data_IF_575984654409
#
_entry.id   IF_575984654409
#
_cell.length_a   1.000
_cell.length_b   1.000
_cell.length_c   1.000
_cell.angle_alpha   90.00
_cell.angle_beta   90.00
_cell.angle_gamma   90.00
#
_symmetry.space_group_name_H-M   'P 1'
#
loop_
_entity.id
_entity.type
_entity.pdbx_description
1 polymer ?
#
# COMPACT_ATOMS: atom_id res chain seq x y z
N UNK A 1 3.55 25.20 -26.35
CA UNK A 1 2.74 25.93 -25.59
C UNK A 1 1.58 25.25 -25.80
N UNK A 2 0.78 24.82 -24.75
CA UNK A 2 -0.56 23.88 -25.22
C UNK A 2 0.15 22.67 -25.30
N UNK A 3 -0.25 21.53 -24.49
CA UNK A 3 -0.82 20.43 -24.27
C UNK A 3 -0.80 19.50 -23.06
N UNK A 4 -0.53 20.18 -22.36
CA UNK A 4 -0.48 19.44 -20.79
C UNK A 4 -1.88 19.75 -20.03
N UNK A 5 -2.75 19.94 -20.19
CA UNK A 5 -4.17 20.42 -19.38
C UNK A 5 -5.51 19.36 -19.97
N UNK A 6 -4.92 18.62 -20.41
CA UNK A 6 -6.90 17.71 -21.24
C UNK A 6 -6.39 16.12 -20.58
N UNK A 7 -5.43 16.13 -19.91
CA UNK A 7 -4.75 14.64 -19.38
C UNK A 7 -5.59 14.53 -17.82
N UNK A 8 -5.76 15.70 -16.99
CA UNK A 8 -5.92 15.52 -15.84
C UNK A 8 -7.53 15.38 -15.48
N UNK A 9 -8.46 16.17 -16.22
CA UNK A 9 -9.56 15.63 -16.93
C UNK A 9 -10.39 14.42 -16.99
N UNK A 10 -10.00 13.77 -17.47
CA UNK A 10 -10.32 12.44 -17.99
C UNK A 10 -10.34 11.01 -16.61
N UNK A 11 -8.86 11.59 -15.89
CA UNK A 11 -8.91 10.38 -14.93
C UNK A 11 -9.74 10.76 -13.42
N UNK A 12 -10.28 11.99 -13.76
CA UNK A 12 -11.46 12.32 -12.99
C UNK A 12 -12.97 11.86 -13.25
N UNK A 13 -13.42 11.50 -14.36
CA UNK A 13 -14.79 11.34 -14.80
C UNK A 13 -14.71 10.33 -14.30
N UNK A 14 -14.35 8.81 -13.63
CA UNK A 14 -14.72 7.61 -13.29
C UNK A 14 -15.51 7.75 -11.69
N UNK A 15 -15.13 9.03 -11.19
CA UNK A 15 -15.38 8.94 -9.69
C UNK A 15 -16.54 9.95 -9.50
N UNK A 16 -16.83 10.54 -11.18
CA UNK A 16 -17.74 11.81 -10.37
C UNK A 16 -19.41 11.50 -10.06
N UNK A 17 -19.91 10.10 -9.41
CA UNK A 17 -21.22 9.83 -9.61
C UNK A 17 -21.71 9.74 -8.34
N UNK A 18 -21.08 9.98 -7.37
CA UNK A 18 -21.55 10.18 -5.66
C UNK A 18 -20.38 10.87 -4.70
N UNK A 19 -21.49 12.31 -4.61
CA UNK A 19 -20.55 13.35 -3.99
C UNK A 19 -19.62 13.36 -2.93
N UNK A 20 -18.75 12.85 -3.02
CA UNK A 20 -17.31 12.45 -2.60
C UNK A 20 -16.13 12.25 -3.67
N UNK A 21 -15.05 13.12 -3.80
CA UNK A 21 -14.34 12.62 -4.44
C UNK A 21 -13.22 11.92 -3.72
N UNK A 22 -13.67 11.03 -4.13
CA UNK A 22 -12.70 9.91 -2.99
C UNK A 22 -11.66 9.58 -4.26
N UNK A 23 -10.29 10.14 -4.03
CA UNK A 23 -9.04 9.70 -4.84
C UNK A 23 -9.09 7.99 -4.64
N UNK A 24 -8.60 7.44 -5.21
CA UNK A 24 -8.05 6.23 -5.17
C UNK A 24 -6.60 6.09 -4.75
N UNK A 25 -6.40 5.49 -3.70
CA UNK A 25 -5.17 5.28 -2.84
C UNK A 25 -4.31 4.47 -3.64
N UNK A 26 -2.86 4.57 -3.80
CA UNK A 26 -2.26 4.27 -4.71
C UNK A 26 -1.27 3.12 -3.90
N UNK A 27 -0.45 2.22 -4.17
CA UNK A 27 0.47 1.29 -3.71
C UNK A 27 1.78 1.36 -4.66
N UNK A 28 3.20 1.34 -4.24
CA UNK A 28 4.27 0.96 -5.27
C UNK A 28 5.04 0.40 -3.96
N UNK A 29 5.92 -0.25 -4.59
CA UNK A 29 7.34 -0.95 -4.35
C UNK A 29 8.16 -0.58 -4.69
N UNK A 30 9.59 -0.12 -4.34
CA UNK A 30 10.47 0.48 -4.61
C UNK A 30 11.62 -0.68 -5.49
N UNK A 31 11.74 -1.90 -4.62
CA UNK A 31 13.09 -3.03 -4.75
C UNK A 31 14.09 -2.03 -5.07
N UNK A 32 14.48 -2.90 -6.33
CA UNK A 32 15.64 -2.44 -6.72
C UNK A 32 15.94 -1.62 -7.87
N UNK A 33 14.83 -0.87 -8.33
CA UNK A 33 14.48 0.08 -9.32
C UNK A 33 15.45 0.99 -9.42
N UNK A 34 15.90 1.57 -10.28
CA UNK A 34 16.66 2.78 -10.86
C UNK A 34 15.62 4.00 -10.50
N UNK A 35 16.20 5.11 -9.56
CA UNK A 35 15.27 5.95 -9.34
C UNK A 35 14.85 7.10 -10.14
N UNK A 36 15.01 6.92 -11.48
CA UNK A 36 14.41 7.51 -12.65
C UNK A 36 13.45 6.86 -12.88
N UNK A 37 13.48 5.35 -12.62
CA UNK A 37 12.35 4.71 -13.12
C UNK A 37 11.00 4.71 -12.34
N UNK A 38 11.87 4.89 -10.98
CA UNK A 38 10.52 4.24 -9.70
C UNK A 38 9.72 6.21 -10.06
N UNK A 39 10.92 7.43 -9.78
CA UNK A 39 10.01 8.74 -10.24
C UNK A 39 9.00 8.66 -11.61
N UNK A 40 9.50 8.36 -12.53
CA UNK A 40 8.72 8.22 -14.01
C UNK A 40 7.51 7.63 -13.40
N UNK A 41 7.79 6.15 -12.98
CA UNK A 41 5.99 5.55 -12.46
C UNK A 41 5.16 6.45 -11.63
N UNK A 42 5.70 7.18 -10.65
CA UNK A 42 4.73 8.16 -9.94
C UNK A 42 4.29 8.99 -10.80
N UNK A 43 5.25 9.63 -11.68
CA UNK A 43 4.81 10.66 -12.35
C UNK A 43 3.29 10.08 -13.70
N UNK A 44 3.61 8.89 -14.31
CA UNK A 44 2.90 8.53 -14.74
C UNK A 44 1.32 8.23 -14.20
N UNK A 45 1.29 7.80 -13.20
CA UNK A 45 0.00 7.74 -12.43
C UNK A 45 -0.37 8.92 -11.38
N UNK A 46 0.23 10.20 -12.03
CA UNK A 46 -0.18 11.51 -11.28
C UNK A 46 0.03 11.66 -9.67
N UNK A 47 0.48 10.91 -9.29
CA UNK A 47 1.06 11.13 -7.45
C UNK A 47 1.77 12.58 -7.26
N UNK A 48 1.06 13.08 -6.35
CA UNK A 48 1.36 14.46 -5.75
C UNK A 48 2.59 14.26 -4.81
N UNK A 49 2.08 12.98 -3.82
CA UNK A 49 2.70 12.92 -2.31
C UNK A 49 2.52 11.79 -2.38
N UNK A 50 3.81 11.13 -2.19
CA UNK A 50 4.48 9.70 -1.70
C UNK A 50 4.36 9.65 -0.20
N UNK A 51 3.98 8.89 0.35
CA UNK A 51 4.28 8.38 1.82
C UNK A 51 4.82 7.23 1.80
N UNK A 52 6.15 7.26 2.70
CA UNK A 52 6.92 6.31 3.17
C UNK A 52 6.35 5.48 4.32
N UNK A 53 6.20 4.17 4.34
CA UNK A 53 5.64 3.11 5.23
C UNK A 53 6.77 2.26 5.69
N UNK A 54 7.83 2.73 5.53
CA UNK A 54 8.18 1.83 6.13
C UNK A 54 9.16 2.37 7.71
N UNK A 55 9.25 1.40 8.33
CA UNK A 55 9.70 1.31 9.35
C UNK A 55 11.29 2.24 9.77
N UNK A 56 11.97 1.59 8.80
CA UNK A 56 13.58 2.46 8.51
C UNK A 56 13.71 2.69 7.43
N UNK A 57 13.83 4.19 7.22
CA UNK A 57 13.51 4.63 5.08
C UNK A 57 14.84 4.66 5.44
N UNK A 58 15.90 3.59 5.44
CA UNK A 58 17.81 3.18 4.45
C UNK A 58 17.20 1.94 4.03
N UNK A 59 18.36 2.27 3.00
CA UNK A 59 18.60 0.94 2.20
C UNK A 59 20.32 0.95 2.02
N UNK A 60 21.05 -0.04 2.36
CA UNK A 60 22.56 -0.42 2.21
C UNK A 60 22.71 -0.77 0.61
N UNK A 61 21.80 -1.56 0.26
CA UNK A 61 21.64 -2.18 -1.31
C UNK A 61 21.64 -0.87 -2.12
N UNK A 62 20.45 0.05 -1.71
CA UNK A 62 19.47 0.39 -2.42
C UNK A 62 19.56 2.06 -2.13
N UNK A 63 20.65 2.97 -2.21
CA UNK A 63 21.02 4.34 -1.00
C UNK A 63 20.22 5.41 -1.73
N UNK A 64 19.81 5.41 -3.00
CA UNK A 64 18.89 6.08 -3.80
C UNK A 64 17.52 6.30 -2.88
N UNK A 65 17.24 5.37 -2.26
CA UNK A 65 15.82 5.27 -1.79
C UNK A 65 16.41 5.33 -0.27
N UNK A 66 17.29 6.27 0.36
CA UNK A 66 17.63 6.71 1.16
C UNK A 66 16.64 7.83 1.90
N UNK A 67 16.24 7.92 3.11
CA UNK A 67 15.21 9.20 3.09
C UNK A 67 15.43 10.67 2.68
N UNK A 68 16.60 11.16 2.98
CA UNK A 68 16.82 12.65 2.42
C UNK A 68 17.32 12.47 0.71
N UNK A 69 17.76 10.94 0.34
CA UNK A 69 18.30 11.16 -1.30
C UNK A 69 16.75 10.97 -2.07
N UNK A 70 15.76 10.20 -1.60
CA UNK A 70 13.99 9.87 -2.16
C UNK A 70 13.89 11.30 -1.75
N UNK A 71 14.04 11.86 -1.13
CA UNK A 71 12.46 13.04 -0.21
C UNK A 71 13.99 14.08 -1.53
N UNK A 72 15.39 14.02 -1.70
CA UNK A 72 15.50 15.47 -2.78
C UNK A 72 15.31 15.05 -4.22
N UNK A 73 15.42 13.98 -4.54
CA UNK A 73 15.16 13.36 -6.47
C UNK A 73 13.10 13.99 -6.43
N UNK A 74 12.51 13.16 -5.43
CA UNK A 74 11.59 13.62 -5.50
C UNK A 74 10.86 15.05 -5.44
N UNK A 75 11.51 15.89 -4.97
CA UNK A 75 11.38 17.40 -4.46
C UNK A 75 11.45 17.72 -6.01
N UNK A 76 12.69 17.34 -6.55
CA UNK A 76 13.42 17.47 -8.18
C UNK A 76 12.02 17.71 -9.42
N UNK A 77 11.26 16.23 -8.44
CA UNK A 77 10.04 15.64 -9.79
C UNK A 77 8.81 16.61 -9.13
N UNK A 78 8.82 16.99 -8.22
CA UNK A 78 7.94 17.95 -7.94
C UNK A 78 6.96 17.07 -7.18
N UNK A 79 6.75 16.00 -6.59
CA UNK A 79 6.12 15.22 -5.68
C UNK A 79 6.66 15.53 -4.61
N UNK A 80 5.52 15.51 -3.90
CA UNK A 80 6.07 15.63 -2.10
C UNK A 80 6.33 14.27 -1.17
N UNK A 81 7.08 14.85 -0.16
CA UNK A 81 7.51 13.21 0.29
C UNK A 81 7.33 13.48 1.92
N UNK A 82 6.39 12.18 2.32
CA UNK A 82 6.11 12.40 4.24
C UNK A 82 6.72 10.89 4.62
N UNK A 83 7.05 10.94 5.35
CA UNK A 83 7.55 9.45 6.28
C UNK A 83 6.42 9.37 7.24
N UNK A 84 5.69 8.32 7.36
CA UNK A 84 4.85 7.50 8.35
C UNK A 84 5.51 6.10 8.89
N UNK A 85 6.05 6.39 9.88
CA UNK A 85 6.85 5.33 10.74
C UNK A 85 5.60 4.83 11.35
N UNK A 86 4.91 5.54 11.85
CA UNK A 86 3.38 4.63 12.76
C UNK A 86 2.69 4.19 11.60
N UNK A 87 3.32 4.22 10.10
CA UNK A 87 2.63 2.44 9.73
C UNK A 87 3.97 1.41 9.15
N UNK A 88 4.58 1.57 9.56
CA UNK A 88 5.81 0.75 9.63
C UNK A 88 5.49 -0.40 10.13
N UNK A 89 6.13 -1.59 8.92
CA UNK A 89 6.06 -3.21 9.32
C UNK A 89 6.48 -3.95 10.25
N UNK A 90 7.35 -3.85 10.94
CA UNK A 90 8.46 -4.41 11.72
C UNK A 90 7.40 -4.33 13.21
N UNK A 91 6.86 -5.44 13.35
CA UNK A 91 5.83 -5.33 14.31
C UNK A 91 5.90 -6.89 14.74
N UNK A 92 5.92 -6.90 16.36
CA UNK A 92 5.97 -8.36 17.11
C UNK A 92 4.57 -9.07 17.38
N UNK A 93 4.28 -10.37 16.67
CA UNK A 93 2.98 -11.17 16.76
C UNK A 93 2.98 -11.25 18.12
N UNK A 94 1.39 -11.04 19.20
CA UNK A 94 1.06 -11.59 20.11
C UNK A 94 0.71 -12.78 20.59
N UNK A 95 1.36 -13.24 21.75
CA UNK A 95 1.00 -14.90 21.76
C UNK A 95 -0.43 -14.98 21.85
N UNK A 96 -1.59 -14.35 22.39
CA UNK A 96 -3.02 -14.03 22.28
C UNK A 96 -3.51 -13.99 20.81
N UNK A 97 -2.67 -13.61 19.44
CA UNK A 97 -2.95 -13.08 18.50
C UNK A 97 -4.49 -13.69 17.87
N UNK A 98 -5.77 -12.81 17.05
CA UNK A 98 -6.57 -13.53 16.52
C UNK A 98 -6.50 -13.97 14.82
N UNK A 99 -5.18 -12.97 14.63
CA UNK A 99 -4.93 -13.44 12.85
C UNK A 99 -3.87 -14.43 12.74
N UNK A 100 -4.53 -15.83 13.33
CA UNK A 100 -3.28 -16.99 12.90
C UNK A 100 -3.43 -17.52 11.64
N UNK A 101 -4.27 -16.73 10.79
CA UNK A 101 -4.26 -17.50 9.25
C UNK A 101 -3.00 -16.50 8.73
N UNK A 102 -2.50 -15.89 9.28
CA UNK A 102 -0.89 -15.19 8.72
C UNK A 102 0.12 -16.52 9.61
N UNK A 103 0.18 -17.26 8.59
CA UNK A 103 1.38 -18.22 9.09
C UNK A 103 3.09 -17.03 9.03
N UNK A 104 3.45 -16.28 8.48
CA UNK A 104 4.38 -15.41 8.25
C UNK A 104 4.56 -14.70 9.99
N UNK A 105 5.18 -14.95 10.61
CA UNK A 105 5.12 -14.09 12.07
C UNK A 105 4.96 -12.17 11.95
N UNK A 106 6.05 -12.04 10.66
CA UNK A 106 6.16 -10.27 10.42
C UNK A 106 4.16 -9.58 10.19
N UNK A 107 3.86 -10.30 9.29
CA UNK A 107 2.88 -10.32 8.68
C UNK A 107 1.28 -10.62 9.82
N UNK A 108 1.73 -11.61 10.89
CA UNK A 108 0.54 -11.43 11.56
C UNK A 108 0.81 -10.57 12.52
N UNK A 109 2.05 -9.76 13.31
CA UNK A 109 2.52 -8.98 13.66
C UNK A 109 2.36 -7.59 13.53
N UNK A 110 2.65 -7.57 12.58
CA UNK A 110 1.44 -6.17 11.66
C UNK A 110 -0.09 -6.41 11.68
N UNK A 111 -0.76 -7.58 11.34
CA UNK A 111 -2.19 -7.66 11.61
C UNK A 111 -2.73 -7.44 12.80
N UNK A 112 -1.57 -7.66 13.80
CA UNK A 112 -2.07 -7.77 15.61
C UNK A 112 -1.80 -5.60 15.77
N UNK A 113 -0.94 -5.77 15.17
CA UNK A 113 -1.09 -3.91 15.11
C UNK A 113 -2.10 -3.30 14.32
N UNK A 114 -2.99 -3.90 13.76
CA UNK A 114 -3.64 -3.24 13.12
C UNK A 114 -5.19 -3.17 13.95
N UNK A 115 -5.22 -4.13 15.22
CA UNK A 115 -6.27 -4.16 16.10
C UNK A 115 -6.18 -3.19 17.36
N UNK A 116 -5.01 -1.58 16.74
CA UNK A 116 -4.55 -0.80 18.00
C UNK A 116 -5.53 0.64 17.42
N UNK A 117 -5.24 1.47 18.46
CA UNK A 117 -5.96 2.05 18.30
C UNK A 117 -4.76 3.85 17.77
N UNK A 118 -3.58 3.07 17.89
CA UNK A 118 -2.36 3.72 16.95
C UNK A 118 -2.53 3.34 15.85
N UNK A 119 -2.62 2.38 15.30
CA UNK A 119 -3.32 2.08 13.99
C UNK A 119 -4.25 2.68 12.88
N UNK A 120 -5.21 2.80 14.10
CA UNK A 120 -6.60 3.26 13.41
C UNK A 120 -6.25 4.92 13.61
N UNK A 121 -5.46 5.45 14.43
CA UNK A 121 -5.12 6.97 14.23
C UNK A 121 -4.48 7.41 13.06
N UNK A 122 -3.09 6.41 12.67
CA UNK A 122 -2.37 6.25 11.56
C UNK A 122 -2.66 6.31 10.13
N UNK A 123 -4.03 5.37 10.47
CA UNK A 123 -4.55 5.30 8.62
C UNK A 123 -6.03 6.36 8.48
N UNK A 124 -6.59 6.88 9.58
CA UNK A 124 -7.03 8.20 9.45
C UNK A 124 -6.21 9.30 8.98
N UNK A 125 -5.38 9.68 9.37
CA UNK A 125 -4.17 10.74 9.18
C UNK A 125 -3.71 10.27 7.40
N UNK A 126 -3.22 9.04 6.81
CA UNK A 126 -2.97 8.26 5.80
C UNK A 126 -4.10 9.25 4.83
N UNK A 127 -5.94 8.24 5.30
CA UNK A 127 -7.19 8.62 4.36
C UNK A 127 -7.32 10.24 3.80
N UNK A 128 -7.00 11.13 5.23
CA UNK A 128 -6.94 12.98 5.53
C UNK A 128 -6.32 13.27 4.17
N UNK A 129 -5.03 12.83 4.18
CA UNK A 129 -4.33 13.47 2.54
C UNK A 129 -4.82 12.63 1.36
N UNK A 130 -5.09 11.28 1.20
CA UNK A 130 -5.83 11.01 -0.08
C UNK A 130 -7.04 11.87 -0.35
N UNK A 131 -7.60 13.01 0.59
CA UNK A 131 -8.62 13.62 -0.03
C UNK A 131 -8.19 14.61 -0.42
N UNK A 132 -6.39 15.08 -0.01
CA UNK A 132 -6.46 16.81 -0.59
C UNK A 132 -5.97 16.47 -2.06
N UNK A 133 -5.18 15.19 -2.20
CA UNK A 133 -3.71 14.85 -3.28
C UNK A 133 -3.87 13.38 -3.60
N UNK A 134 -3.18 12.97 -5.07
CA UNK A 134 -2.88 11.84 -5.16
C UNK A 134 -2.20 11.27 -4.41
N UNK A 135 -2.17 10.25 -3.70
CA UNK A 135 -1.44 9.79 -2.42
C UNK A 135 -1.07 8.60 -3.11
N UNK A 136 0.22 8.07 -3.02
CA UNK A 136 0.95 6.63 -3.08
C UNK A 136 1.68 6.35 -1.98
N UNK A 137 1.69 5.14 -0.98
CA UNK A 137 2.36 4.38 -0.13
C UNK A 137 3.29 3.54 -0.52
N UNK A 138 4.42 3.94 0.10
CA UNK A 138 5.75 3.20 -0.84
C UNK A 138 6.54 2.39 0.56
N UNK A 139 6.64 0.73 0.11
CA UNK A 139 7.43 0.27 1.16
C UNK A 139 8.86 0.08 0.12
N UNK A 140 9.44 -1.05 0.59
CA UNK A 140 10.72 -1.36 -0.03
C UNK A 140 10.56 -2.84 -0.95
N UNK A 141 9.24 -3.93 -1.01
CA UNK A 141 8.94 -5.21 -1.33
C UNK A 141 8.96 -4.44 -2.86
N UNK A 142 8.71 -5.28 -3.90
CA UNK A 142 8.33 -4.96 -5.36
C UNK A 142 6.86 -5.43 -5.40
N UNK A 143 6.37 -6.45 -5.06
CA UNK A 143 4.99 -6.73 -4.79
C UNK A 143 4.52 -6.53 -3.26
N UNK A 144 3.11 -6.67 -3.86
CA UNK A 144 2.35 -5.97 -2.35
C UNK A 144 2.10 -7.50 -1.66
N UNK A 145 1.82 -8.41 -2.16
CA UNK A 145 1.77 -9.36 -1.21
C UNK A 145 2.85 -10.16 -0.66
N UNK A 146 4.01 -9.26 -0.43
CA UNK A 146 5.05 -9.67 0.14
C UNK A 146 5.32 -8.39 0.90
N UNK A 147 4.13 -7.78 1.14
CA UNK A 147 4.62 -6.27 2.05
C UNK A 147 3.42 -5.84 2.99
N UNK A 148 3.95 -5.01 4.00
CA UNK A 148 2.74 -5.23 4.93
C UNK A 148 1.84 -3.83 4.07
N UNK A 149 2.08 -3.21 3.13
CA UNK A 149 1.21 -2.07 2.20
C UNK A 149 0.27 -3.05 2.17
N UNK A 150 0.35 -4.10 1.81
CA UNK A 150 -1.13 -5.15 1.56
C UNK A 150 -2.04 -5.32 2.60
N UNK A 151 -1.80 -4.62 3.71
CA UNK A 151 -2.77 -5.16 4.74
C UNK A 151 -3.06 -3.45 5.33
N UNK A 152 -2.77 -2.79 4.99
CA UNK A 152 -3.22 -1.01 4.66
C UNK A 152 -3.61 -0.98 3.76
N UNK A 153 -3.79 -1.90 2.29
CA UNK A 153 -4.57 -1.45 1.55
C UNK A 153 -6.09 -2.11 1.21
N UNK A 154 -6.06 -3.55 2.51
CA UNK A 154 -7.15 -4.29 3.00
C UNK A 154 -8.19 -3.13 4.07
N UNK A 155 -6.87 -2.48 4.63
CA UNK A 155 -7.43 -1.84 6.58
C UNK A 155 -8.52 -0.70 5.23
N UNK A 156 -7.87 0.04 4.27
CA UNK A 156 -8.11 1.10 3.29
C UNK A 156 -9.50 0.98 2.70
N UNK A 157 -9.56 -0.55 1.98
CA UNK A 157 -10.68 -1.09 1.33
C UNK A 157 -11.68 -1.03 2.13
N UNK A 158 -11.67 -2.09 3.97
CA UNK A 158 -12.51 -1.90 4.65
C UNK A 158 -12.79 -0.32 5.14
N UNK A 159 -12.19 0.29 4.70
CA UNK A 159 -12.78 2.14 4.89
C UNK A 159 -13.30 2.50 3.59
N UNK A 160 -14.04 1.74 2.83
CA UNK A 160 -14.51 2.23 1.44
C UNK A 160 -13.64 3.06 0.82
N UNK A 161 -12.31 3.16 0.85
CA UNK A 161 -11.50 3.79 0.03
C UNK A 161 -10.72 2.56 -1.61
N UNK A 162 -11.08 3.21 -2.80
CA UNK A 162 -10.66 2.58 -3.29
C UNK A 162 -8.55 2.62 -3.33
N UNK A 163 -8.18 1.93 -3.93
CA UNK A 163 -6.61 0.86 -3.65
C UNK A 163 -6.33 0.49 -5.00
N UNK A 164 -5.19 0.96 -5.61
CA UNK A 164 -4.31 0.41 -6.98
C UNK A 164 -3.07 0.35 -6.65
N UNK A 165 -2.50 -0.87 -6.80
CA UNK A 165 -1.25 -1.44 -6.86
C UNK A 165 -0.76 -1.27 -8.15
N UNK A 166 0.46 -0.36 -7.77
CA UNK A 166 1.42 0.18 -8.89
C UNK A 166 2.24 -0.93 -9.48
N UNK A 167 1.95 -1.85 -10.75
CA UNK A 167 3.31 -2.42 -10.91
C UNK A 167 4.49 -1.82 -12.18
N UNK A 168 5.53 -2.21 -11.77
CA UNK A 168 7.01 -1.50 -12.18
C UNK A 168 7.36 -2.43 -12.76
N UNK A 169 7.37 -2.76 -14.05
CA UNK A 169 8.11 -4.20 -14.61
C UNK A 169 9.70 -3.16 -15.13
N UNK A 170 10.35 -4.53 -15.53
CA UNK A 170 11.70 -4.32 -16.04
C UNK A 170 11.85 -3.56 -17.10
N UNK A 171 10.61 -3.42 -18.14
CA UNK A 171 10.79 -2.76 -19.53
C UNK A 171 9.39 -2.32 -19.40
N UNK A 172 8.88 -1.49 -20.14
CA UNK A 172 7.89 -1.14 -20.41
C UNK A 172 6.91 -0.41 -19.50
N UNK A 173 5.97 0.46 -19.79
CA UNK A 173 5.28 1.30 -18.44
C UNK A 173 4.93 0.39 -17.75
N UNK A 174 4.50 1.64 -16.50
CA UNK A 174 3.98 1.04 -15.09
C UNK A 174 2.22 0.49 -15.77
N UNK A 175 1.87 -0.08 -14.72
CA UNK A 175 0.24 -0.33 -14.39
C UNK A 175 -0.26 -0.48 -13.27
N UNK A 176 -1.36 -0.60 -13.39
CA UNK A 176 -1.96 -0.56 -12.05
C UNK A 176 -3.45 -1.92 -12.16
N UNK A 177 -3.24 -2.68 -10.99
CA UNK A 177 -4.15 -3.53 -10.83
C UNK A 177 -5.06 -3.03 -9.45
N UNK A 178 -5.93 -3.02 -9.54
CA UNK A 178 -6.78 -3.04 -8.35
C UNK A 178 -6.51 -4.07 -7.14
N UNK A 179 -6.28 -3.30 -5.74
CA UNK A 179 -6.04 -4.09 -4.59
C UNK A 179 -7.12 -4.95 -4.44
N UNK A 180 -7.11 -6.09 -4.15
CA UNK A 180 -7.77 -7.09 -3.75
C UNK A 180 -8.09 -7.37 -2.08
N UNK A 181 -8.85 -7.77 -1.48
CA UNK A 181 -8.95 -8.34 -0.47
C UNK A 181 -8.07 -9.38 0.05
N UNK A 182 -7.42 -9.55 1.41
CA UNK A 182 -7.10 -10.83 1.40
C UNK A 182 -7.96 -11.77 1.51
N UNK A 183 -8.33 -12.87 0.63
CA UNK A 183 -8.94 -13.95 0.62
C UNK A 183 -9.64 -14.64 2.03
N UNK A 184 -8.63 -14.88 3.17
CA UNK A 184 -8.88 -15.40 4.65
C UNK A 184 -9.18 -14.10 5.30
N UNK A 185 -9.54 -12.79 5.31
CA UNK A 185 -9.64 -11.65 5.88
C UNK A 185 -11.09 -11.84 5.93
N UNK A 186 -12.01 -11.53 7.15
CA UNK A 186 -12.38 -11.29 7.83
C UNK A 186 -13.28 -10.21 8.34
N UNK A 187 -14.14 -9.37 8.09
CA UNK A 187 -14.49 -8.10 8.33
C UNK A 187 -15.90 -8.17 8.78
N UNK A 188 -16.04 -7.04 9.75
CA UNK A 188 -17.18 -6.51 10.60
C UNK A 188 -17.12 -4.93 10.98
N UNK A 189 -18.31 -4.23 9.95
CA UNK A 189 -17.81 -2.55 10.37
C UNK A 189 -17.02 -2.32 9.70
N UNK A 190 -15.49 -1.44 10.40
CA UNK A 190 -14.52 -1.35 10.34
C UNK A 190 -13.40 -2.08 10.61
N UNK A 191 -13.81 -2.90 10.99
CA UNK A 191 -12.53 -4.05 12.07
C UNK A 191 -12.46 -5.32 11.12
N UNK A 192 -10.85 -5.51 10.69
CA UNK A 192 -10.35 -6.31 10.03
C UNK A 192 -9.42 -7.30 10.82
N UNK A 193 -9.52 -8.46 10.43
CA UNK A 193 -8.85 -9.45 11.36
C UNK A 193 -8.81 -10.70 10.25
N UNK A 194 -7.58 -11.74 10.38
CA UNK A 194 -6.81 -12.77 9.67
C UNK A 194 -7.54 -14.18 10.77
N UNK A 195 -8.44 -14.91 11.06
CA UNK A 195 -8.19 -15.72 11.48
C UNK A 195 -7.84 -17.24 10.67
N UNK A 196 -7.04 -18.38 11.61
CA UNK A 196 -7.32 -19.40 11.42
C UNK A 196 -8.16 -20.06 10.05
N UNK A 197 -7.55 -20.75 9.20
CA UNK A 197 -8.67 -21.35 8.64
C UNK A 197 -8.52 -22.59 8.93
N UNK A 198 -9.64 -23.07 8.66
CA UNK A 198 -10.64 -24.10 8.46
C UNK A 198 -9.37 -25.46 7.52
N UNK A 199 -8.51 -26.12 8.42
CA UNK A 199 -7.71 -27.41 7.69
C UNK A 199 -8.95 -28.25 6.78
N UNK A 200 -9.24 -28.55 5.35
CA UNK A 200 -9.97 -28.76 5.24
C UNK A 200 -9.13 -30.50 5.15
N UNK A 201 -10.27 -31.49 6.01
CA UNK A 201 -9.48 -32.54 5.86
C UNK A 201 -8.96 -33.43 4.76
N UNK A 202 -7.86 -33.70 4.28
CA UNK A 202 -7.59 -34.64 3.20
C UNK A 202 -8.63 -35.83 2.66
N UNK A 203 -8.63 -35.87 1.32
CA UNK A 203 -9.54 -36.69 1.10
C UNK A 203 -9.30 -38.32 1.41
N UNK A 204 -9.82 -39.19 2.15
CA UNK A 204 -9.28 -39.94 2.80
C UNK A 204 -8.88 -40.86 0.87
N UNK A 205 -7.31 -41.47 0.82
CA UNK A 205 -6.97 -41.88 0.21
C UNK A 205 -7.92 -43.83 0.21
N UNK A 206 -8.84 -43.83 -0.44
CA UNK A 206 -9.23 -45.36 -0.48
C UNK A 206 -8.19 -45.67 -1.43
N UNK A 207 -7.40 -46.39 -1.05
CA UNK A 207 -6.27 -47.64 -1.28
C UNK A 207 -7.21 -48.54 -1.81
N UNK A 208 -7.12 -49.39 -3.15
CA UNK A 208 -8.32 -50.57 -3.53
C UNK A 208 -7.30 -51.52 -2.52
#
# INVERSE_FOLDING_TARGET
>A
MFAWHENIFAIRTVCLAIGSIHLCMLTIGHSTLPIDIFIQALQENGVALLVDVRTIPRSRHNPQFGMEELAASLHAAEIRYRWMQSLGGLRHSRKDSINMGWHNTSFRGYADYMQTDAFATALKELMALDEETTVAIMCSEAVPWRCHRSLIGDALLVNEHTVDDIFVPTAGKSHRKPHTLTTFARVQGTRLWYPEQPTLPLPSRNVP
#
